data_IF_340475741121
#
_entry.id   IF_340475741121
#
_cell.length_a   1.000
_cell.length_b   1.000
_cell.length_c   1.000
_cell.angle_alpha   90.00
_cell.angle_beta   90.00
_cell.angle_gamma   90.00
#
_symmetry.space_group_name_H-M   'P 1'
#
loop_
_entity.id
_entity.type
_entity.pdbx_description
1 polymer ?
#
# COMPACT_ATOMS: atom_id res chain seq x y z
N UNK A 1 -22.88 9.05 -10.11
CA UNK A 1 -23.64 10.23 -9.77
C UNK A 1 -24.98 10.10 -9.83
N UNK A 2 -25.83 10.47 -8.93
CA UNK A 2 -27.10 9.89 -8.70
C UNK A 2 -28.26 11.17 -9.15
N UNK A 3 -29.49 10.98 -9.37
CA UNK A 3 -30.52 12.05 -9.80
C UNK A 3 -30.95 12.14 -7.59
N UNK A 4 -31.75 13.32 -7.63
CA UNK A 4 -32.91 13.19 -6.52
C UNK A 4 -33.57 11.85 -6.18
N UNK A 5 -33.95 12.08 -5.33
CA UNK A 5 -35.16 10.58 -4.85
C UNK A 5 -36.18 11.08 -5.51
N UNK A 6 -36.69 10.44 -6.28
CA UNK A 6 -37.61 10.23 -6.78
C UNK A 6 -38.74 9.65 -6.18
N UNK A 7 -40.00 9.90 -6.13
CA UNK A 7 -41.41 9.11 -5.81
C UNK A 7 -41.78 7.85 -5.37
N UNK A 8 -40.66 7.19 -6.00
CA UNK A 8 -40.67 5.50 -5.71
C UNK A 8 -39.40 5.28 -4.80
N UNK A 9 -39.13 6.06 -3.98
CA UNK A 9 -37.76 6.24 -3.40
C UNK A 9 -36.57 5.39 -4.06
N UNK A 10 -36.42 5.66 -5.51
CA UNK A 10 -35.13 5.24 -6.16
C UNK A 10 -34.37 6.74 -6.40
N UNK A 11 -33.33 6.53 -7.14
CA UNK A 11 -32.15 7.31 -7.39
C UNK A 11 -31.94 6.99 -8.83
N UNK A 12 -32.24 7.19 -9.78
CA UNK A 12 -31.10 7.10 -10.93
C UNK A 12 -29.65 7.49 -11.21
N UNK A 13 -29.01 6.17 -11.20
CA UNK A 13 -27.73 6.39 -11.68
C UNK A 13 -27.11 7.08 -13.22
N UNK A 14 -26.84 8.20 -13.01
CA UNK A 14 -26.40 9.01 -14.26
C UNK A 14 -24.94 8.25 -14.73
N UNK A 15 -23.86 7.88 -14.02
CA UNK A 15 -22.55 8.16 -14.17
C UNK A 15 -22.14 7.12 -13.02
N UNK A 16 -21.45 6.25 -13.50
CA UNK A 16 -20.44 5.36 -12.33
C UNK A 16 -19.25 5.37 -13.07
N UNK A 17 -17.77 5.79 -12.39
CA UNK A 17 -16.51 5.83 -12.62
C UNK A 17 -16.28 4.32 -11.66
N UNK A 18 -15.06 3.81 -11.36
CA UNK A 18 -14.41 2.76 -11.05
C UNK A 18 -13.18 2.99 -11.07
N UNK A 19 -12.35 3.16 -10.06
CA UNK A 19 -10.73 3.10 -10.44
C UNK A 19 -10.55 1.94 -10.56
N UNK A 20 -8.89 1.43 -11.67
CA UNK A 20 -8.21 0.72 -12.11
C UNK A 20 -7.42 0.43 -11.26
N UNK A 21 -7.17 -0.19 -10.48
CA UNK A 21 -6.49 -0.43 -9.25
C UNK A 21 -5.37 -1.57 -10.09
N UNK A 22 -4.30 -1.69 -9.58
CA UNK A 22 -3.47 -3.18 -9.97
C UNK A 22 -3.94 -3.74 -9.11
N UNK A 23 -3.70 -5.73 -9.77
CA UNK A 23 -4.67 -6.62 -8.78
C UNK A 23 -3.73 -7.75 -8.48
N UNK A 24 -2.31 -7.68 -8.14
CA UNK A 24 -1.50 -8.00 -8.06
C UNK A 24 -0.57 -7.86 -5.96
N UNK A 25 -1.44 -6.72 -5.68
CA UNK A 25 -1.22 -6.52 -4.55
C UNK A 25 -1.63 -7.66 -3.48
N UNK A 26 -1.01 -8.36 -2.48
CA UNK A 26 -0.87 -9.61 -1.57
C UNK A 26 -0.64 -8.86 -0.53
N UNK A 27 -1.46 -9.52 0.56
CA UNK A 27 -1.16 -8.83 1.95
C UNK A 27 -1.88 -10.20 2.77
N UNK A 28 -1.31 -10.20 3.90
CA UNK A 28 -1.54 -11.12 4.80
C UNK A 28 -0.47 -12.58 4.88
N UNK A 29 0.22 -12.65 3.87
CA UNK A 29 0.65 -13.73 3.23
C UNK A 29 2.14 -14.08 2.47
N UNK A 30 3.26 -14.80 2.73
CA UNK A 30 4.41 -14.66 2.20
C UNK A 30 4.51 -15.37 0.95
N UNK A 31 5.33 -14.42 0.28
CA UNK A 31 5.28 -14.51 -1.06
C UNK A 31 6.89 -14.64 -1.25
N UNK A 32 7.12 -14.78 -2.47
CA UNK A 32 8.96 -15.03 -3.00
C UNK A 32 9.34 -13.47 -3.11
N UNK A 33 10.82 -13.13 -3.00
CA UNK A 33 11.29 -11.88 -2.91
C UNK A 33 11.15 -11.05 -4.55
N UNK A 34 10.89 -12.28 -5.12
CA UNK A 34 10.82 -11.57 -6.56
C UNK A 34 9.75 -10.67 -6.76
N UNK A 35 8.51 -12.01 -6.76
CA UNK A 35 7.23 -11.36 -6.50
C UNK A 35 6.65 -10.21 -5.75
N UNK A 36 7.41 -10.17 -4.64
CA UNK A 36 7.30 -8.97 -3.82
C UNK A 36 7.94 -7.22 -3.71
N UNK A 37 8.85 -8.06 -4.76
CA UNK A 37 9.76 -6.49 -5.70
C UNK A 37 8.67 -5.85 -6.84
N UNK A 38 8.05 -6.62 -7.29
CA UNK A 38 7.29 -6.47 -8.26
C UNK A 38 6.35 -5.72 -8.34
N UNK A 39 5.36 -6.35 -6.78
CA UNK A 39 4.37 -6.25 -6.33
C UNK A 39 5.08 -4.52 -5.65
N UNK A 40 6.03 -4.25 -4.91
CA UNK A 40 6.07 -2.98 -4.40
C UNK A 40 6.55 -2.34 -5.54
N UNK A 41 7.16 -2.44 -7.07
CA UNK A 41 7.30 -1.29 -7.64
C UNK A 41 6.08 -0.82 -8.66
N UNK A 42 5.16 -2.07 -8.91
CA UNK A 42 4.11 -1.50 -9.82
C UNK A 42 3.22 -1.32 -8.97
N UNK A 43 2.71 -1.05 -8.19
CA UNK A 43 1.47 -1.21 -7.01
C UNK A 43 1.39 -0.35 -5.78
N UNK A 44 2.33 0.46 -5.73
CA UNK A 44 2.97 1.10 -4.30
C UNK A 44 3.87 2.43 -4.92
N UNK A 45 2.96 3.62 -4.23
CA UNK A 45 3.82 4.80 -4.59
C UNK A 45 4.95 5.24 -3.91
N UNK A 46 6.07 5.31 -4.60
CA UNK A 46 7.25 5.94 -4.16
C UNK A 46 7.05 6.47 -3.03
N UNK A 47 7.99 6.22 -1.91
CA UNK A 47 8.50 6.34 -0.76
C UNK A 47 9.66 5.96 0.23
N UNK A 48 9.99 6.46 0.95
CA UNK A 48 11.26 6.10 1.68
C UNK A 48 11.54 4.80 2.38
N UNK A 49 10.44 4.10 2.80
CA UNK A 49 10.13 3.15 3.11
C UNK A 49 9.92 1.81 2.29
N UNK A 50 9.27 2.11 1.04
CA UNK A 50 9.25 1.27 0.00
C UNK A 50 10.71 0.69 -0.89
N UNK A 51 11.04 2.22 -0.87
CA UNK A 51 12.87 2.18 -1.22
C UNK A 51 13.54 1.22 -0.92
N UNK A 52 13.59 1.85 1.17
CA UNK A 52 13.86 0.44 1.69
C UNK A 52 13.78 -0.96 1.82
N UNK A 53 12.52 -1.05 1.74
CA UNK A 53 11.86 -2.25 1.83
C UNK A 53 12.75 -3.30 0.37
N UNK A 54 13.04 -2.23 -1.11
CA UNK A 54 13.26 -3.00 -2.38
C UNK A 54 14.74 -3.23 -2.03
N UNK A 55 15.58 -2.15 -1.17
CA UNK A 55 17.30 -3.06 -1.01
C UNK A 55 17.03 -3.62 -0.25
N UNK A 56 16.51 -4.24 0.60
CA UNK A 56 16.40 -5.44 1.69
C UNK A 56 16.35 -6.41 1.16
N UNK A 57 14.81 -6.50 0.48
CA UNK A 57 14.44 -7.82 -0.39
C UNK A 57 15.21 -8.51 -1.39
N UNK A 58 16.12 -7.32 -2.18
CA UNK A 58 16.51 -7.28 -3.18
C UNK A 58 18.14 -7.73 -3.19
N UNK A 59 19.00 -7.26 -1.67
CA UNK A 59 19.84 -7.86 -1.68
C UNK A 59 20.12 -9.55 -1.01
N UNK A 60 18.88 -10.36 -0.58
CA UNK A 60 18.50 -11.65 0.20
C UNK A 60 19.38 -12.64 -0.93
N UNK A 61 20.31 -13.22 -0.26
CA UNK A 61 20.61 -14.44 -0.96
C UNK A 61 19.99 -15.54 0.00
N UNK A 62 19.49 -16.57 -0.21
CA UNK A 62 18.92 -17.78 0.75
C UNK A 62 19.92 -18.08 1.81
N UNK A 63 21.60 -18.32 1.74
CA UNK A 63 22.39 -18.04 3.15
C UNK A 63 21.94 -16.95 4.24
N UNK A 64 21.51 -15.82 3.57
CA UNK A 64 21.42 -14.61 4.31
C UNK A 64 20.21 -14.66 5.57
N UNK A 65 18.85 -15.40 5.28
CA UNK A 65 17.91 -15.36 6.20
C UNK A 65 17.98 -16.08 7.20
N UNK A 66 19.32 -16.96 7.37
CA UNK A 66 19.50 -17.79 8.38
C UNK A 66 19.47 -17.21 9.92
N UNK A 67 19.48 -15.82 9.87
CA UNK A 67 19.76 -15.27 10.95
C UNK A 67 18.75 -14.14 10.88
N UNK A 68 17.18 -14.55 11.40
CA UNK A 68 16.58 -13.52 11.23
C UNK A 68 16.82 -13.24 13.03
N UNK A 69 17.18 -11.97 13.57
CA UNK A 69 16.54 -11.71 15.01
C UNK A 69 15.46 -11.41 14.66
N UNK A 70 14.01 -11.46 15.51
CA UNK A 70 12.72 -10.74 15.43
C UNK A 70 12.52 -10.65 17.57
N UNK A 71 12.51 -9.47 17.83
CA UNK A 71 12.51 -9.03 18.68
C UNK A 71 11.08 -8.87 19.54
N UNK A 72 9.82 -9.60 18.30
CA UNK A 72 8.66 -9.13 18.31
C UNK A 72 7.80 -8.39 18.03
N UNK A 73 8.68 -6.97 17.73
CA UNK A 73 8.15 -5.91 16.69
C UNK A 73 8.46 -5.38 15.38
N UNK A 74 9.96 -5.65 15.50
CA UNK A 74 11.35 -5.39 14.46
C UNK A 74 11.86 -6.38 13.72
N UNK A 75 12.04 -7.14 12.81
CA UNK A 75 13.44 -7.92 12.18
C UNK A 75 14.14 -7.44 11.92
N UNK A 76 15.71 -7.39 12.31
CA UNK A 76 16.47 -7.52 12.15
C UNK A 76 16.99 -8.89 11.05
N UNK A 77 17.17 -8.24 9.75
CA UNK A 77 17.61 -8.88 8.80
C UNK A 77 19.08 -8.53 8.80
N UNK A 78 19.39 -9.20 9.09
CA UNK A 78 21.52 -9.36 8.66
C UNK A 78 21.67 -9.29 7.01
N UNK A 79 22.13 -8.79 5.97
CA UNK A 79 22.26 -8.47 5.15
C UNK A 79 23.86 -8.74 4.26
N UNK A 80 23.62 -10.30 3.87
CA UNK A 80 25.43 -10.25 3.40
C UNK A 80 25.56 -9.93 2.18
N UNK A 81 25.63 -8.45 1.70
CA UNK A 81 26.00 -7.57 0.43
C UNK A 81 27.26 -8.29 -0.37
N UNK A 82 26.90 -8.78 -1.18
CA UNK A 82 27.96 -9.92 -2.06
C UNK A 82 29.25 -9.42 -2.53
N UNK A 83 29.82 -7.80 -1.48
CA UNK A 83 30.89 -7.47 -1.63
C UNK A 83 31.55 -7.59 0.20
N UNK A 84 32.17 -8.57 0.57
CA UNK A 84 32.70 -8.92 1.80
C UNK A 84 32.25 -7.73 3.26
N UNK A 85 31.21 -7.31 3.01
CA UNK A 85 30.36 -6.68 4.07
C UNK A 85 29.34 -6.85 4.32
N UNK A 86 29.37 -7.27 5.30
CA UNK A 86 27.92 -7.59 6.42
C UNK A 86 27.64 -6.32 6.94
N UNK A 87 26.78 -5.72 6.43
CA UNK A 87 25.78 -4.57 6.83
C UNK A 87 24.45 -4.96 7.81
N UNK A 88 24.33 -4.58 8.80
CA UNK A 88 22.99 -5.25 9.29
C UNK A 88 21.92 -3.69 9.15
N UNK A 89 20.83 -4.24 8.28
CA UNK A 89 19.90 -3.53 8.09
C UNK A 89 18.33 -3.66 9.06
N UNK A 90 18.35 -2.63 10.00
CA UNK A 90 17.33 -3.13 10.80
C UNK A 90 16.12 -2.41 9.81
N UNK A 91 14.95 -2.69 9.71
CA UNK A 91 13.63 -2.46 8.87
C UNK A 91 12.96 -1.86 9.86
N UNK A 92 12.28 -0.44 9.85
CA UNK A 92 11.69 0.37 10.84
C UNK A 92 10.17 -0.40 10.78
N UNK A 93 9.08 -1.08 11.67
CA UNK A 93 8.34 -1.65 11.97
C UNK A 93 7.18 -0.85 12.71
N UNK A 94 6.18 -0.31 12.38
CA UNK A 94 6.10 -0.34 11.15
C UNK A 94 6.42 0.67 9.97
N UNK A 95 6.09 -0.05 8.61
CA UNK A 95 6.47 0.72 7.72
C UNK A 95 5.43 1.55 7.20
N UNK A 96 5.43 2.89 7.04
CA UNK A 96 4.36 3.32 5.87
C UNK A 96 4.41 2.65 3.95
N UNK A 97 3.40 2.67 3.63
CA UNK A 97 3.74 2.58 2.38
C UNK A 97 1.95 3.43 2.12
N UNK A 98 2.08 3.73 0.37
CA UNK A 98 1.44 3.96 -0.27
C UNK A 98 0.43 3.23 -1.37
N UNK A 99 -0.16 1.74 -1.05
CA UNK A 99 -0.53 1.48 -2.28
C UNK A 99 -1.87 1.68 -3.34
N UNK A 100 -1.83 1.60 -4.33
CA UNK A 100 -2.65 2.79 -5.10
C UNK A 100 -4.49 1.52 -5.06
N UNK A 101 -4.98 2.65 -4.21
CA UNK A 101 -6.48 1.78 -3.72
C UNK A 101 -7.03 3.02 -4.16
N UNK A 102 -6.87 4.33 -5.07
CA UNK A 102 -7.74 4.96 -5.37
C UNK A 102 -7.72 5.91 -6.65
N UNK A 103 -8.17 6.74 -7.47
CA UNK A 103 -8.32 7.44 -8.80
C UNK A 103 -6.21 7.46 -8.48
N UNK A 104 -5.29 7.32 -9.80
CA UNK A 104 -4.25 8.01 -9.68
C UNK A 104 -3.74 9.25 -9.49
N UNK A 105 -4.74 10.57 -10.06
CA UNK A 105 -5.03 11.46 -9.70
C UNK A 105 -4.98 11.91 -8.22
N UNK A 106 -5.49 11.12 -7.46
CA UNK A 106 -5.51 11.57 -6.07
C UNK A 106 -3.88 11.22 -5.33
N UNK A 107 -3.79 11.92 -4.30
CA UNK A 107 -2.78 11.25 -3.55
C UNK A 107 -2.85 10.37 -2.81
N UNK A 108 -2.72 8.93 -2.69
CA UNK A 108 -3.17 7.83 -2.26
C UNK A 108 -3.32 7.78 -0.94
N UNK A 109 -4.15 7.10 -0.39
CA UNK A 109 -3.56 7.53 1.46
C UNK A 109 -2.91 6.32 1.98
N UNK A 110 -1.96 6.75 3.03
CA UNK A 110 -0.46 6.37 3.25
C UNK A 110 -1.21 5.01 4.10
N UNK A 111 -0.71 4.08 4.92
CA UNK A 111 -0.90 3.12 5.63
C UNK A 111 0.16 2.24 6.32
N UNK A 112 -0.25 2.36 7.54
CA UNK A 112 1.05 1.01 8.32
C UNK A 112 0.87 -0.14 7.62
N UNK A 113 2.22 -0.60 7.87
CA UNK A 113 2.43 -2.21 7.70
C UNK A 113 3.27 -3.18 8.28
N UNK A 114 3.39 -3.83 9.03
CA UNK A 114 3.83 -5.10 9.59
C UNK A 114 4.71 -5.59 8.38
N UNK A 115 6.30 -5.62 8.42
CA UNK A 115 6.96 -6.33 7.53
C UNK A 115 7.14 -7.62 8.46
N UNK A 116 7.35 -8.87 7.23
CA UNK A 116 8.00 -9.57 7.83
C UNK A 116 8.89 -10.46 6.88
N UNK A 117 9.85 -11.25 7.51
CA UNK A 117 10.72 -11.90 6.26
C UNK A 117 10.69 -13.67 6.79
N UNK A 118 10.86 -14.54 6.26
CA UNK A 118 11.06 -16.03 6.41
C UNK A 118 12.04 -16.71 5.65
N UNK A 119 12.61 -17.40 6.28
CA UNK A 119 13.65 -18.68 5.36
C UNK A 119 12.91 -18.85 3.90
N UNK A 120 13.99 -19.19 3.22
CA UNK A 120 13.02 -19.81 1.99
C UNK A 120 12.85 -18.60 0.89
N UNK A 121 13.83 -17.58 0.83
CA UNK A 121 13.29 -16.02 0.61
C UNK A 121 12.02 -15.49 0.50
N UNK A 122 11.28 -15.07 0.78
CA UNK A 122 10.13 -14.85 1.51
C UNK A 122 9.55 -13.78 2.41
N UNK A 123 8.83 -12.65 1.80
CA UNK A 123 8.73 -11.62 2.41
C UNK A 123 6.88 -11.30 2.36
N UNK A 124 6.56 -10.83 3.19
CA UNK A 124 4.95 -10.69 3.49
C UNK A 124 4.78 -9.01 3.88
N UNK A 125 3.83 -8.84 3.51
CA UNK A 125 3.30 -7.09 4.52
C UNK A 125 1.82 -7.72 4.97
N UNK A 126 1.87 -7.11 6.00
CA UNK A 126 0.33 -7.05 7.41
C UNK A 126 -0.12 -6.04 7.59
N UNK A 127 -1.32 -5.64 7.54
CA UNK A 127 -1.67 -3.87 7.32
C UNK A 127 -2.21 -3.91 9.12
N UNK A 128 -1.42 -3.19 9.70
CA UNK A 128 -1.57 -2.32 11.28
C UNK A 128 -2.07 -1.25 10.80
N UNK A 129 -2.94 -1.08 10.73
CA UNK A 129 -3.64 0.86 10.73
C UNK A 129 -5.36 0.24 10.70
N UNK A 130 -5.89 -0.62 10.59
CA UNK A 130 -6.86 -1.10 11.23
C UNK A 130 -7.96 -0.75 9.97
N UNK A 131 -7.42 -0.61 9.07
CA UNK A 131 -8.15 -0.08 7.61
C UNK A 131 -8.73 1.33 8.08
N UNK A 132 -8.24 1.97 8.35
CA UNK A 132 -8.21 3.76 8.34
C UNK A 132 -7.90 4.15 7.52
N UNK A 133 -7.39 3.40 6.60
CA UNK A 133 -7.23 4.18 5.23
C UNK A 133 -8.32 4.43 4.43
N UNK A 134 -9.44 3.98 4.65
CA UNK A 134 -10.61 3.50 3.79
C UNK A 134 -11.12 5.20 4.21
N UNK A 135 -11.45 5.72 5.14
CA UNK A 135 -11.60 7.03 6.11
C UNK A 135 -11.55 7.74 5.26
N UNK A 136 -9.86 8.03 4.94
CA UNK A 136 -9.22 9.29 4.23
C UNK A 136 -9.19 9.00 3.15
N UNK A 137 -8.90 7.75 2.21
CA UNK A 137 -9.57 7.45 1.04
C UNK A 137 -10.75 8.54 0.61
N UNK A 138 -11.94 8.07 1.30
CA UNK A 138 -13.16 8.56 0.69
C UNK A 138 -13.08 10.16 0.98
N UNK A 139 -12.25 10.60 2.34
CA UNK A 139 -12.11 11.72 2.21
C UNK A 139 -11.60 12.92 1.15
N UNK A 140 -10.13 11.97 0.71
CA UNK A 140 -9.55 12.82 -0.38
C UNK A 140 -10.63 12.61 -1.98
N UNK A 141 -10.96 11.35 -2.02
CA UNK A 141 -11.62 11.47 -3.62
C UNK A 141 -12.73 12.59 -2.93
N UNK A 142 -13.62 12.76 -1.96
CA UNK A 142 -14.65 13.50 -1.79
C UNK A 142 -13.85 15.14 -2.44
N UNK A 143 -13.23 15.19 -1.71
CA UNK A 143 -11.97 17.01 -1.52
C UNK A 143 -11.88 17.20 -3.16
N UNK A 144 -11.09 15.92 -4.29
CA UNK A 144 -11.24 16.27 -5.14
C UNK A 144 -12.26 16.53 -5.90
N UNK A 145 -13.72 15.47 -5.89
CA UNK A 145 -14.58 15.94 -6.67
C UNK A 145 -15.25 17.71 -6.06
N UNK A 146 -15.19 18.16 -5.01
CA UNK A 146 -15.21 19.04 -4.70
C UNK A 146 -14.61 20.43 -5.03
N UNK A 147 -13.62 20.20 -5.15
CA UNK A 147 -12.54 21.19 -5.90
C UNK A 147 -12.87 21.30 -7.89
N UNK A 148 -12.69 19.73 -7.92
CA UNK A 148 -13.24 19.19 -10.06
C UNK A 148 -14.17 20.31 -10.28
N UNK A 149 -15.43 20.10 -9.33
CA UNK A 149 -16.32 20.29 -9.48
C UNK A 149 -17.16 22.14 -9.15
N UNK A 150 -16.36 22.05 -8.44
CA UNK A 150 -16.24 24.04 -8.39
C UNK A 150 -16.93 24.95 -9.00
N UNK A 151 -17.84 25.46 -8.80
CA UNK A 151 -18.95 26.45 -10.08
C UNK A 151 -19.88 25.74 -10.19
N UNK A 152 -20.00 24.30 -10.71
CA UNK A 152 -21.37 23.45 -10.96
C UNK A 152 -22.42 23.47 -10.36
N UNK A 153 -23.38 23.88 -10.50
CA UNK A 153 -24.65 24.24 -9.52
C UNK A 153 -25.32 23.00 -9.51
N UNK A 154 -26.07 22.68 -8.08
CA UNK A 154 -26.87 21.48 -8.01
C UNK A 154 -26.32 19.92 -7.95
N UNK A 155 -25.15 20.26 -7.90
CA UNK A 155 -24.16 18.94 -7.20
C UNK A 155 -23.99 19.16 -6.20
N UNK A 156 -24.04 18.26 -5.84
CA UNK A 156 -23.82 17.93 -3.66
C UNK A 156 -22.93 16.38 -4.00
N UNK A 157 -21.21 17.16 -3.18
CA UNK A 157 -20.93 15.36 -3.25
C UNK A 157 -20.86 14.91 -1.73
N UNK A 158 -20.94 14.05 -1.66
CA UNK A 158 -21.28 12.79 -0.32
C UNK A 158 -19.87 12.21 -0.12
N UNK A 159 -20.03 11.45 1.09
CA UNK A 159 -19.14 10.53 1.78
C UNK A 159 -19.70 10.03 2.66
#
# INVERSE_FOLDING_TARGET
>A
MYSELRSDAERESYITCEALLPDNIVFDRFIDTEQFNIMLQSSFVENKDRTLLLKVTGCVKDSAIKEIGDDGVSQAATIKTGVASVNDVVVPNPVILAPYRTFPEIVQPESKFIFRMQSGPRAALFEADGGAWRNEAMGKIKKFLEDQLQGVENIKVIS
#
